data_IF_357506776153
#
_entry.id   IF_357506776153
#
_cell.length_a   1.000
_cell.length_b   1.000
_cell.length_c   1.000
_cell.angle_alpha   90.00
_cell.angle_beta   90.00
_cell.angle_gamma   90.00
#
_symmetry.space_group_name_H-M   'P 1'
#
loop_
_entity.id
_entity.type
_entity.pdbx_description
1 polymer ?
#
# COMPACT_ATOMS: atom_id res chain seq x y z
N UNK A 1 13.21 -0.64 -2.96
CA UNK A 1 14.23 0.52 -2.63
C UNK A 1 13.16 1.78 -2.92
N UNK A 2 12.85 1.81 -3.81
CA UNK A 2 12.30 3.44 -4.60
C UNK A 2 11.19 3.88 -3.37
N UNK A 3 10.15 2.38 -3.33
CA UNK A 3 9.27 2.84 -2.22
C UNK A 3 9.61 3.82 -0.86
N UNK A 4 10.80 3.30 -0.32
CA UNK A 4 11.44 4.20 0.70
C UNK A 4 11.60 5.85 0.44
N UNK A 5 12.01 5.48 -0.85
CA UNK A 5 12.26 7.47 -1.74
C UNK A 5 10.64 7.68 -2.19
N UNK A 6 10.00 6.61 -2.18
CA UNK A 6 8.63 7.92 -2.51
C UNK A 6 8.07 8.20 -1.44
N UNK A 7 8.12 7.38 -0.32
CA UNK A 7 7.88 7.75 1.03
C UNK A 7 8.10 8.81 1.60
N UNK A 8 9.58 8.97 1.55
CA UNK A 8 10.52 10.64 1.78
C UNK A 8 10.14 11.62 1.02
N UNK A 9 9.69 11.31 -0.07
CA UNK A 9 9.01 12.70 -1.32
C UNK A 9 7.84 12.79 -0.94
N UNK A 10 7.05 11.94 -0.09
CA UNK A 10 5.76 12.16 -0.14
C UNK A 10 5.44 12.83 1.14
N UNK A 11 6.20 12.52 2.26
CA UNK A 11 5.91 13.45 3.63
C UNK A 11 6.15 14.05 3.25
N UNK A 12 6.90 14.39 3.18
CA UNK A 12 7.71 16.41 2.78
C UNK A 12 6.51 16.76 1.61
N UNK A 13 5.81 16.24 0.85
CA UNK A 13 4.31 16.84 -0.02
C UNK A 13 3.43 17.00 0.95
N UNK A 14 3.14 16.02 1.88
CA UNK A 14 1.85 15.69 2.95
C UNK A 14 2.10 17.15 3.98
N UNK A 15 3.54 17.41 4.47
CA UNK A 15 3.81 18.52 5.46
C UNK A 15 3.60 19.90 4.66
N UNK A 16 3.47 20.18 3.58
CA UNK A 16 2.83 21.35 2.74
C UNK A 16 1.39 21.91 2.94
N UNK A 17 1.35 23.23 3.49
CA UNK A 17 0.37 23.55 3.87
C UNK A 17 -0.66 23.52 3.23
N UNK A 18 -1.08 23.00 1.53
CA UNK A 18 -1.41 23.12 1.03
C UNK A 18 -2.18 21.71 0.08
N UNK A 19 -1.24 20.79 1.14
CA UNK A 19 -0.99 18.97 0.61
C UNK A 19 -2.69 18.76 0.13
N UNK A 20 -3.04 17.91 -0.81
CA UNK A 20 -4.04 17.72 -0.52
C UNK A 20 -4.59 16.42 -0.64
N UNK A 21 -6.07 15.63 -0.32
CA UNK A 21 -6.10 14.27 -0.24
C UNK A 21 -5.46 13.29 -0.88
N UNK A 22 -5.17 13.88 -2.23
CA UNK A 22 -4.39 13.01 -3.32
C UNK A 22 -3.07 12.29 -2.99
N UNK A 23 -2.47 13.42 -2.00
CA UNK A 23 -1.15 13.14 -1.14
C UNK A 23 -0.56 12.26 -0.37
N UNK A 24 -1.91 12.21 0.12
CA UNK A 24 -2.41 11.54 2.04
C UNK A 24 -2.60 10.18 1.64
N UNK A 25 -3.14 10.10 0.28
CA UNK A 25 -4.08 8.56 0.15
C UNK A 25 -2.66 7.94 -0.81
N UNK A 26 -1.71 8.36 -1.69
CA UNK A 26 -0.46 8.53 -2.06
C UNK A 26 0.54 7.63 -1.14
N UNK A 27 0.68 8.62 0.13
CA UNK A 27 1.82 8.50 1.24
C UNK A 27 0.96 6.67 1.64
N UNK A 28 -0.39 6.93 2.11
CA UNK A 28 -1.06 5.76 2.67
C UNK A 28 -0.78 4.51 1.50
N UNK A 29 -0.62 4.58 0.45
CA UNK A 29 -0.34 3.65 -0.75
C UNK A 29 0.90 2.89 -0.42
N UNK A 30 1.67 4.09 -0.53
CA UNK A 30 3.05 3.67 -0.06
C UNK A 30 3.52 3.03 1.05
N UNK A 31 3.50 3.58 2.37
CA UNK A 31 3.05 3.32 3.57
C UNK A 31 2.62 1.68 3.31
N UNK A 32 1.30 1.24 2.45
CA UNK A 32 0.98 -0.28 2.76
C UNK A 32 1.77 -0.56 2.06
N UNK A 33 2.29 -0.60 1.00
CA UNK A 33 3.10 -1.30 0.17
C UNK A 33 4.37 -1.92 0.86
N UNK A 34 5.04 -0.70 1.72
CA UNK A 34 5.98 -1.09 2.53
C UNK A 34 5.45 -1.87 3.99
N UNK A 35 4.25 -2.23 4.24
CA UNK A 35 3.68 -3.61 5.07
C UNK A 35 3.36 -3.05 6.48
N UNK A 36 3.68 -1.62 6.15
CA UNK A 36 2.96 -0.87 7.46
C UNK A 36 1.54 -0.54 7.57
N UNK A 37 0.99 -1.46 7.45
CA UNK A 37 -0.63 -1.63 7.11
C UNK A 37 -1.19 -0.55 8.24
N UNK A 38 -1.20 -0.74 9.50
CA UNK A 38 -1.63 0.21 10.48
C UNK A 38 -1.27 1.42 10.46
N UNK A 39 -0.44 1.94 10.00
CA UNK A 39 -0.09 2.71 9.68
C UNK A 39 -0.78 3.96 8.41
N UNK A 40 -0.83 2.92 7.57
CA UNK A 40 -0.95 3.08 6.15
C UNK A 40 -2.79 3.49 6.75
N UNK A 41 -3.22 2.59 7.12
CA UNK A 41 -5.08 3.42 7.43
C UNK A 41 -5.19 4.53 8.16
N UNK A 42 -4.18 4.99 9.09
CA UNK A 42 -4.37 5.95 10.03
C UNK A 42 -3.85 7.13 8.77
N UNK A 43 -3.41 7.06 8.02
CA UNK A 43 -3.30 7.93 7.39
C UNK A 43 -4.25 8.14 6.08
N UNK A 44 -5.01 7.11 6.01
CA UNK A 44 -5.73 7.40 4.87
C UNK A 44 -7.32 7.83 5.51
N UNK A 45 -7.23 7.14 7.12
CA UNK A 45 -8.66 8.02 7.82
C UNK A 45 -8.81 9.18 7.95
N UNK A 46 -7.31 10.07 7.49
CA UNK A 46 -7.49 11.67 7.60
C UNK A 46 -8.46 12.37 6.47
N UNK A 47 -8.26 11.63 5.81
CA UNK A 47 -9.67 11.94 4.48
C UNK A 47 -10.83 10.71 4.31
N UNK A 48 -10.74 9.79 4.79
CA UNK A 48 -11.88 9.05 4.12
C UNK A 48 -11.97 8.28 5.50
N UNK A 49 -13.70 7.94 5.28
CA UNK A 49 -14.45 7.61 6.63
C UNK A 49 -13.57 6.35 7.16
N UNK A 50 -13.71 5.77 8.49
CA UNK A 50 -12.68 4.77 8.76
C UNK A 50 -12.80 3.52 8.66
N UNK A 51 -14.26 3.18 8.39
CA UNK A 51 -14.32 2.19 7.53
C UNK A 51 -14.17 1.62 6.29
N UNK A 52 -14.11 3.25 5.31
CA UNK A 52 -13.31 3.37 4.29
C UNK A 52 -12.04 2.83 4.12
N UNK A 53 -11.10 3.54 4.80
CA UNK A 53 -9.62 3.17 4.79
C UNK A 53 -9.52 2.14 4.95
N UNK A 54 -9.95 1.70 6.53
CA UNK A 54 -10.01 0.03 6.84
C UNK A 54 -10.04 -0.45 5.65
N UNK A 55 -11.01 -0.64 4.74
CA UNK A 55 -10.89 -1.20 3.63
C UNK A 55 -10.44 -1.32 2.40
N UNK A 56 -9.97 -0.11 1.91
CA UNK A 56 -8.86 -0.03 0.78
C UNK A 56 -7.33 -0.99 1.45
N UNK A 57 -7.28 -0.82 3.08
CA UNK A 57 -5.70 -0.80 3.22
C UNK A 57 -5.72 -2.64 3.34
N UNK A 58 -7.17 -3.24 4.06
CA UNK A 58 -7.34 -4.63 4.05
C UNK A 58 -7.47 -5.29 2.21
N UNK A 59 -8.07 -4.43 1.15
CA UNK A 59 -7.52 -4.91 0.10
C UNK A 59 -6.74 -4.84 -0.64
N UNK A 60 -5.36 -4.29 -0.30
CA UNK A 60 -4.25 -4.03 -0.77
C UNK A 60 -3.37 -5.31 0.08
N UNK A 61 -3.61 -5.20 1.21
CA UNK A 61 -3.22 -6.12 2.31
C UNK A 61 -3.27 -8.05 1.31
N UNK A 62 -4.31 -7.97 0.88
CA UNK A 62 -5.11 -8.89 0.22
C UNK A 62 -4.24 -9.30 -1.03
N UNK A 63 -3.72 -8.17 -1.82
CA UNK A 63 -3.39 -7.98 -2.72
C UNK A 63 -1.83 -8.50 -2.65
N UNK A 64 -1.67 -8.25 -2.10
CA UNK A 64 -0.18 -8.15 -1.70
C UNK A 64 0.27 -9.72 -1.49
N UNK A 65 -0.55 -10.34 -0.44
CA UNK A 65 -0.73 -11.61 0.10
C UNK A 65 -1.15 -12.75 -1.33
N UNK A 66 -1.56 -12.72 -2.12
CA UNK A 66 -2.18 -12.93 -3.36
C UNK A 66 -0.87 -13.22 -4.30
N UNK A 67 -0.40 -12.19 -4.03
CA UNK A 67 0.99 -11.96 -4.78
C UNK A 67 2.16 -12.95 -4.54
N UNK A 68 1.92 -12.83 -3.06
CA UNK A 68 3.33 -13.90 -2.27
C UNK A 68 2.54 -15.19 -3.02
N UNK A 69 1.91 -15.88 -2.61
CA UNK A 69 0.83 -17.20 -2.62
C UNK A 69 0.87 -17.78 -4.05
N UNK A 70 1.12 -16.47 -4.99
CA UNK A 70 1.26 -16.54 -6.12
C UNK A 70 2.59 -17.27 -6.69
N UNK A 71 3.60 -16.38 -6.09
CA UNK A 71 4.53 -16.73 -6.18
C UNK A 71 5.46 -18.70 -5.67
N UNK A 72 4.72 -18.43 -4.59
CA UNK A 72 5.26 -20.18 -3.96
C UNK A 72 3.99 -21.30 -4.85
N UNK A 73 3.08 -21.04 -5.71
CA UNK A 73 1.90 -21.67 -6.32
C UNK A 73 3.22 -22.05 -7.69
N UNK A 74 3.23 -20.78 -8.14
CA UNK A 74 4.56 -21.36 -9.01
C UNK A 74 5.82 -22.20 -9.38
N UNK A 75 6.52 -21.55 -8.07
CA UNK A 75 7.15 -22.76 -7.32
C UNK A 75 6.81 -24.09 -7.03
N UNK A 76 6.13 -24.24 -6.77
CA UNK A 76 4.92 -25.60 -6.21
C UNK A 76 4.79 -26.37 -7.52
N UNK A 77 4.27 -25.92 -8.79
CA UNK A 77 3.68 -26.22 -9.90
C UNK A 77 4.72 -26.29 -11.03
N UNK A 78 5.82 -25.97 -10.47
CA UNK A 78 7.05 -26.03 -11.02
C UNK A 78 6.68 -25.00 -12.24
N UNK A 79 7.46 -24.96 -13.27
CA UNK A 79 7.36 -23.62 -14.32
C UNK A 79 6.17 -23.54 -14.49
N UNK A 80 5.06 -24.06 -14.08
CA UNK A 80 3.78 -23.98 -13.97
C UNK A 80 3.20 -24.15 -15.95
N UNK A 81 2.08 -23.93 -15.70
CA UNK A 81 1.88 -25.03 -17.04
C UNK A 81 2.12 -24.02 -18.03
N UNK A 82 2.12 -23.05 -17.85
CA UNK A 82 2.69 -22.04 -19.36
C UNK A 82 4.10 -22.19 -19.52
N UNK A 83 5.13 -23.12 -18.72
CA UNK A 83 6.68 -22.90 -19.33
C UNK A 83 6.78 -24.64 -19.18
#
# INVERSE_FOLDING_TARGET
KDLKNAETTLRRAVAQPDAGPKVRQNLALVVGLLGRFEEAEKIASADLPESEAAANIAYLRQMLAQKGDWKKMGRAYGPAPGS
#
